data_IF_495028990485
#
_entry.id   IF_495028990485
#
_cell.length_a   1.000
_cell.length_b   1.000
_cell.length_c   1.000
_cell.angle_alpha   90.00
_cell.angle_beta   90.00
_cell.angle_gamma   90.00
#
_symmetry.space_group_name_H-M   'P 1'
#
loop_
_entity.id
_entity.type
_entity.pdbx_description
1 polymer ?
#
# COMPACT_ATOMS: atom_id res chain seq x y z
N UNK A 1 -38.40 -43.77 11.04
CA UNK A 1 -38.81 -42.01 9.76
C UNK A 1 -39.03 -40.70 10.18
N UNK A 2 -39.39 -40.20 10.95
CA UNK A 2 -39.20 -38.72 11.24
C UNK A 2 -37.97 -38.58 11.86
N UNK A 3 -37.37 -39.33 12.89
CA UNK A 3 -35.74 -38.96 13.31
C UNK A 3 -34.25 -38.87 12.09
N UNK A 4 -34.78 -39.89 10.85
CA UNK A 4 -34.02 -39.61 10.03
C UNK A 4 -34.29 -38.11 8.83
N UNK A 5 -35.69 -37.76 8.54
CA UNK A 5 -36.32 -36.53 7.80
C UNK A 5 -35.50 -35.39 8.56
N UNK A 6 -35.51 -35.68 9.83
CA UNK A 6 -34.85 -34.53 10.80
C UNK A 6 -33.33 -34.41 10.64
N UNK A 7 -32.14 -35.62 10.53
CA UNK A 7 -31.28 -35.53 10.50
C UNK A 7 -30.37 -35.06 9.32
N UNK A 8 -31.71 -34.97 7.76
CA UNK A 8 -31.41 -34.99 6.56
C UNK A 8 -31.78 -33.54 6.56
N UNK A 9 -32.75 -33.01 7.05
CA UNK A 9 -33.40 -31.37 6.86
C UNK A 9 -31.38 -30.70 7.64
N UNK A 10 -31.36 -31.15 9.03
CA UNK A 10 -30.00 -30.85 9.56
C UNK A 10 -28.63 -30.62 8.51
N UNK A 11 -28.38 -31.76 8.30
CA UNK A 11 -27.39 -31.77 7.30
C UNK A 11 -27.79 -30.98 5.96
N UNK A 12 -28.36 -30.47 5.28
CA UNK A 12 -29.03 -29.39 4.42
C UNK A 12 -29.09 -28.16 4.39
N UNK A 13 -29.18 -27.95 5.85
CA UNK A 13 -29.02 -26.62 6.27
C UNK A 13 -27.77 -26.11 6.63
N UNK A 14 -26.59 -26.95 7.24
CA UNK A 14 -25.21 -26.76 7.43
C UNK A 14 -24.42 -26.47 6.27
N UNK A 15 -25.15 -25.85 5.04
CA UNK A 15 -23.99 -25.68 4.07
C UNK A 15 -24.23 -24.25 3.40
N UNK A 16 -24.50 -23.26 4.16
CA UNK A 16 -24.27 -21.86 3.50
C UNK A 16 -23.02 -21.63 3.22
N UNK A 17 -22.16 -21.59 2.34
CA UNK A 17 -20.91 -20.93 2.10
C UNK A 17 -21.46 -19.57 1.85
N UNK A 18 -21.37 -18.93 3.14
CA UNK A 18 -20.96 -17.76 2.92
C UNK A 18 -19.51 -17.22 1.82
N UNK A 19 -20.33 -16.94 0.80
CA UNK A 19 -19.22 -16.19 -0.26
C UNK A 19 -19.14 -14.79 -0.04
N UNK A 20 -18.17 -14.24 0.79
CA UNK A 20 -17.49 -13.00 1.54
C UNK A 20 -17.64 -12.22 0.20
N UNK A 21 -18.65 -11.25 -0.29
CA UNK A 21 -18.64 -10.45 -1.65
C UNK A 21 -16.98 -9.61 -1.40
N UNK A 22 -16.52 -9.40 -2.51
CA UNK A 22 -15.19 -9.74 -2.49
C UNK A 22 -15.03 -8.03 -3.42
N UNK A 23 -14.42 -7.15 -2.58
CA UNK A 23 -14.90 -5.55 -3.28
C UNK A 23 -13.86 -5.65 -4.81
N UNK A 24 -14.71 -5.09 -5.21
CA UNK A 24 -14.13 -4.50 -7.09
C UNK A 24 -13.24 -3.94 -7.23
N UNK A 25 -13.17 -2.85 -5.90
CA UNK A 25 -11.49 -2.17 -5.74
C UNK A 25 -11.24 -1.77 -4.58
N UNK A 26 -9.92 -1.60 -4.44
CA UNK A 26 -9.30 -1.23 -3.21
C UNK A 26 -8.35 0.28 -3.39
N UNK A 27 -8.89 1.01 -2.78
CA UNK A 27 -8.42 2.34 -2.96
C UNK A 27 -7.58 2.61 -1.51
N UNK A 28 -6.03 2.74 -1.32
CA UNK A 28 -4.88 3.26 -0.41
C UNK A 28 -4.97 4.30 -0.34
N UNK A 29 -5.12 4.90 0.35
CA UNK A 29 -4.39 6.54 0.39
C UNK A 29 -3.43 6.76 1.89
N UNK A 30 -2.45 7.28 1.72
CA UNK A 30 -1.28 7.73 2.71
C UNK A 30 -1.00 9.34 2.11
N UNK A 31 -1.53 9.88 3.45
CA UNK A 31 -1.78 11.39 3.46
C UNK A 31 -0.11 11.84 4.15
N UNK A 32 0.79 12.10 3.06
CA UNK A 32 2.84 12.16 3.80
C UNK A 32 2.67 13.34 4.60
N UNK A 33 2.94 13.00 5.88
CA UNK A 33 3.27 13.73 7.22
C UNK A 33 1.97 14.13 7.57
N UNK A 34 0.74 13.08 7.56
CA UNK A 34 -0.37 13.45 8.06
C UNK A 34 -0.32 13.20 9.83
N UNK A 35 -0.16 14.09 10.91
CA UNK A 35 -0.42 13.66 12.17
C UNK A 35 -1.90 13.20 12.68
N UNK A 36 -1.96 12.20 13.48
CA UNK A 36 -3.13 11.95 13.70
C UNK A 36 -4.54 13.17 14.72
N UNK A 37 -3.83 13.86 15.34
CA UNK A 37 -4.57 14.99 15.90
C UNK A 37 -5.24 15.72 15.05
N UNK A 38 -4.77 16.04 13.85
CA UNK A 38 -4.85 16.89 12.27
C UNK A 38 -6.85 16.72 12.20
N UNK A 39 -7.22 15.09 12.56
CA UNK A 39 -8.19 15.19 12.00
C UNK A 39 -9.23 15.70 13.05
N UNK A 40 -9.16 15.78 14.17
CA UNK A 40 -9.77 16.62 15.28
C UNK A 40 -9.36 18.38 15.33
N UNK A 41 -8.15 18.53 15.04
CA UNK A 41 -7.59 20.10 14.92
C UNK A 41 -8.82 20.79 14.22
N UNK A 42 -8.43 20.21 12.44
CA UNK A 42 -9.20 20.73 11.44
C UNK A 42 -11.09 20.37 11.54
N UNK A 43 -10.99 19.74 12.47
CA UNK A 43 -12.73 18.84 12.20
C UNK A 43 -13.82 19.55 11.46
N UNK A 44 -13.65 20.98 12.35
CA UNK A 44 -14.85 21.98 11.72
C UNK A 44 -14.35 22.52 10.23
N UNK A 45 -13.19 22.25 9.16
CA UNK A 45 -12.88 22.84 8.63
C UNK A 45 -12.59 21.77 7.00
N UNK A 46 -13.40 20.44 7.88
CA UNK A 46 -13.73 19.29 6.89
C UNK A 46 -14.82 19.22 6.26
N UNK A 47 -15.05 19.04 4.92
CA UNK A 47 -16.41 18.98 4.18
C UNK A 47 -16.83 17.44 5.26
N UNK A 48 -18.28 17.37 4.88
CA UNK A 48 -19.01 15.88 5.28
C UNK A 48 -18.49 14.77 4.27
N UNK A 49 -18.26 14.60 3.22
CA UNK A 49 -18.16 13.40 2.24
C UNK A 49 -16.28 12.79 2.02
N UNK A 50 -15.28 13.95 3.24
CA UNK A 50 -14.08 13.18 2.99
C UNK A 50 -13.74 12.75 4.23
N UNK A 51 -12.89 13.54 4.93
CA UNK A 51 -12.48 12.50 6.45
C UNK A 51 -13.34 12.08 7.27
N UNK A 52 -14.58 12.99 7.46
CA UNK A 52 -15.64 13.06 8.27
C UNK A 52 -16.88 11.53 8.17
N UNK A 53 -16.67 11.23 6.89
CA UNK A 53 -17.06 10.45 6.28
C UNK A 53 -16.51 9.47 6.71
N UNK A 54 -15.40 8.78 6.55
CA UNK A 54 -14.53 8.15 6.68
C UNK A 54 -14.26 7.91 8.55
N UNK A 55 -14.36 8.55 8.78
CA UNK A 55 -14.37 8.82 10.45
C UNK A 55 -15.36 8.08 11.14
N UNK A 56 -17.32 8.72 10.53
CA UNK A 56 -18.20 8.34 10.58
C UNK A 56 -18.55 7.06 10.57
N UNK A 57 -18.40 6.94 9.44
CA UNK A 57 -19.15 5.61 8.89
C UNK A 57 -18.15 4.73 8.41
N UNK A 58 -16.73 4.54 8.80
CA UNK A 58 -15.80 3.64 8.94
C UNK A 58 -15.50 2.99 10.03
N UNK A 59 -14.36 2.61 9.99
CA UNK A 59 -13.61 2.13 11.66
C UNK A 59 -12.40 2.89 11.35
N UNK A 60 -12.52 3.57 12.78
CA UNK A 60 -11.30 4.54 12.93
C UNK A 60 -10.17 4.40 14.02
N UNK A 61 -9.12 3.91 13.51
CA UNK A 61 -8.39 3.28 15.11
C UNK A 61 -7.32 4.53 15.26
N UNK A 62 -7.63 4.68 16.47
CA UNK A 62 -6.91 6.03 17.05
C UNK A 62 -5.47 5.63 17.86
N UNK A 63 -4.95 4.34 17.53
CA UNK A 63 -3.95 4.19 18.24
C UNK A 63 -2.72 3.37 17.41
N UNK A 64 -2.98 3.36 16.58
CA UNK A 64 -1.42 3.56 15.49
C UNK A 64 -0.44 3.95 15.37
N UNK A 65 0.25 3.60 15.94
CA UNK A 65 1.88 3.49 15.77
C UNK A 65 2.95 3.02 15.29
N UNK A 66 3.95 3.56 14.64
CA UNK A 66 5.43 3.08 14.02
C UNK A 66 5.95 1.85 14.78
N UNK A 67 6.07 0.75 14.27
CA UNK A 67 6.81 -0.54 15.30
C UNK A 67 8.47 -0.40 15.36
N UNK A 68 9.20 0.72 14.72
CA UNK A 68 10.38 1.20 14.00
C UNK A 68 10.69 2.70 14.49
N UNK A 69 11.83 2.78 13.91
CA UNK A 69 12.39 3.81 13.93
C UNK A 69 14.00 3.77 12.35
N UNK A 70 14.08 4.79 11.25
CA UNK A 70 13.15 6.05 11.59
C UNK A 70 11.87 5.91 10.81
N UNK A 71 11.11 6.99 11.35
CA UNK A 71 10.16 7.25 10.43
C UNK A 71 10.28 7.96 9.43
N UNK A 72 10.70 7.95 8.10
CA UNK A 72 10.87 8.89 7.01
C UNK A 72 10.08 8.18 5.88
N UNK A 73 9.52 8.81 4.95
CA UNK A 73 8.69 8.29 4.12
C UNK A 73 8.78 7.34 2.92
N UNK A 74 10.13 6.55 2.81
CA UNK A 74 10.56 5.38 2.06
C UNK A 74 9.91 4.10 3.05
N UNK A 75 10.84 4.03 4.36
CA UNK A 75 10.17 3.44 5.68
C UNK A 75 8.96 3.06 5.74
N UNK A 76 7.87 3.99 5.72
CA UNK A 76 6.80 4.30 6.21
C UNK A 76 5.92 3.81 4.98
N UNK A 77 6.60 4.20 3.61
CA UNK A 77 5.10 3.33 2.56
C UNK A 77 5.38 1.95 2.46
N UNK A 78 6.50 1.99 2.67
CA UNK A 78 7.14 -0.02 2.30
C UNK A 78 6.43 -0.66 3.48
N UNK A 79 6.09 -0.12 4.68
CA UNK A 79 6.03 -1.04 6.09
C UNK A 79 4.34 -1.06 5.69
N UNK A 80 3.84 0.21 5.37
CA UNK A 80 2.41 -0.12 5.00
C UNK A 80 1.69 -1.15 3.86
N UNK A 81 3.08 -1.25 2.82
CA UNK A 81 2.22 -1.94 1.84
C UNK A 81 2.40 -3.51 2.39
N UNK A 82 3.41 -3.65 2.89
CA UNK A 82 3.96 -4.91 2.56
C UNK A 82 3.97 -5.74 4.61
N UNK A 83 3.40 -4.86 5.31
CA UNK A 83 2.67 -5.45 6.42
C UNK A 83 3.95 -5.89 7.49
N UNK A 84 4.87 -5.42 7.03
CA UNK A 84 6.37 -5.66 8.06
C UNK A 84 7.08 -4.23 8.16
N UNK A 85 7.91 -4.62 8.81
CA UNK A 85 9.26 -3.43 9.28
C UNK A 85 10.41 -3.44 8.16
N UNK A 86 11.30 -2.43 8.75
CA UNK A 86 12.37 -2.23 7.75
C UNK A 86 13.64 -3.02 7.65
N UNK A 87 13.45 -3.91 9.06
CA UNK A 87 14.47 -4.95 9.24
C UNK A 87 14.03 -6.13 8.35
N UNK A 88 12.73 -6.25 7.45
CA UNK A 88 12.38 -7.20 7.20
C UNK A 88 12.17 -6.90 5.15
N UNK A 89 11.54 -5.80 4.92
CA UNK A 89 11.32 -5.15 3.34
C UNK A 89 12.63 -4.38 3.29
N UNK A 90 13.69 -4.20 3.93
CA UNK A 90 15.19 -3.97 3.48
C UNK A 90 15.25 -2.33 3.10
N UNK A 91 13.78 -1.56 3.32
CA UNK A 91 14.00 0.46 3.08
C UNK A 91 14.28 0.40 4.84
N UNK A 92 15.28 0.67 4.77
CA UNK A 92 15.83 1.16 5.99
C UNK A 92 15.76 2.68 6.04
N UNK A 93 16.22 3.30 5.73
CA UNK A 93 15.69 5.04 5.37
C UNK A 93 15.25 5.50 3.68
N UNK A 94 15.04 6.87 4.01
CA UNK A 94 15.20 7.89 2.40
C UNK A 94 16.44 7.43 1.85
N UNK A 95 17.26 7.56 2.32
CA UNK A 95 18.99 7.52 1.41
C UNK A 95 19.98 6.52 2.63
N UNK A 96 20.64 5.44 2.13
CA UNK A 96 21.51 4.82 3.75
C UNK A 96 22.75 4.69 2.95
N UNK A 97 23.96 4.84 3.40
CA UNK A 97 25.59 4.37 3.26
C UNK A 97 25.39 2.55 2.87
N UNK A 98 25.56 2.66 1.60
CA UNK A 98 26.28 1.44 1.55
C UNK A 98 27.61 1.17 1.45
N UNK A 99 28.26 -0.21 2.80
CA UNK A 99 29.44 0.02 2.52
C UNK A 99 30.25 -0.54 1.32
N UNK A 100 29.39 -1.26 0.14
CA UNK A 100 30.03 -2.09 -0.55
C UNK A 100 30.26 -1.29 -2.13
N UNK A 101 29.45 -0.20 -2.41
CA UNK A 101 29.91 0.52 -3.03
C UNK A 101 30.58 2.08 -2.50
N UNK A 102 30.51 2.23 -1.43
CA UNK A 102 30.85 3.41 -0.78
C UNK A 102 30.11 4.55 -0.72
N UNK A 103 29.13 4.16 -1.41
CA UNK A 103 28.25 5.96 -1.92
C UNK A 103 26.75 5.78 -1.07
N UNK A 104 25.53 6.92 -0.75
CA UNK A 104 24.72 6.56 -0.74
C UNK A 104 23.62 6.34 -1.80
N UNK A 105 22.61 5.59 -1.03
CA UNK A 105 21.62 5.00 -1.93
C UNK A 105 20.61 5.01 -1.52
N UNK A 106 19.66 6.07 -2.63
CA UNK A 106 18.28 6.74 -2.55
C UNK A 106 17.39 5.54 -2.43
N UNK A 107 16.44 5.36 -1.82
CA UNK A 107 15.30 4.10 -1.47
C UNK A 107 14.65 3.73 -2.56
N UNK A 108 15.02 4.32 -3.88
CA UNK A 108 13.98 3.95 -4.57
C UNK A 108 15.02 3.70 -5.98
N UNK A 109 16.22 4.47 -5.86
CA UNK A 109 16.96 4.92 -6.90
C UNK A 109 17.31 3.78 -7.56
N UNK A 110 17.41 3.77 -8.88
CA UNK A 110 17.86 2.79 -9.55
C UNK A 110 18.48 3.74 -10.87
N UNK A 111 19.84 3.49 -11.35
CA UNK A 111 21.06 4.04 -12.12
C UNK A 111 21.07 3.68 -13.63
N UNK A 112 20.09 2.34 -13.11
CA UNK A 112 19.81 1.84 -14.85
C UNK A 112 18.63 1.71 -15.54
N UNK A 113 17.75 2.47 -14.91
CA UNK A 113 16.37 3.05 -15.09
C UNK A 113 16.47 4.02 -16.01
N UNK A 114 15.33 4.00 -16.96
CA UNK A 114 15.36 5.40 -17.68
C UNK A 114 13.76 6.40 -17.69
N UNK A 115 13.78 7.56 -17.99
CA UNK A 115 12.81 7.60 -18.21
C UNK A 115 11.68 7.31 -19.19
N UNK A 116 10.82 7.17 -18.77
CA UNK A 116 9.20 6.61 -19.48
C UNK A 116 8.49 7.47 -20.14
N UNK A 117 8.23 8.61 -21.09
CA UNK A 117 7.14 9.19 -21.37
C UNK A 117 6.53 8.67 -22.61
N UNK A 118 5.05 9.18 -22.73
CA UNK A 118 4.40 9.36 -24.05
C UNK A 118 4.60 10.73 -25.04
N UNK A 119 5.68 10.60 -25.47
CA UNK A 119 6.24 12.06 -25.67
C UNK A 119 5.97 11.68 -27.16
N UNK A 120 4.64 12.22 -27.23
CA UNK A 120 4.51 12.71 -28.94
C UNK A 120 5.42 13.42 -29.58
N UNK A 121 5.83 14.97 -28.89
CA UNK A 121 6.97 15.59 -29.03
C UNK A 121 8.14 14.97 -29.39
N UNK A 122 8.93 14.95 -30.65
CA UNK A 122 10.20 14.92 -31.42
C UNK A 122 11.24 14.36 -29.73
N UNK A 123 11.50 13.32 -29.56
CA UNK A 123 12.32 12.34 -28.39
C UNK A 123 13.69 13.65 -28.41
N UNK A 124 13.97 14.31 -27.47
CA UNK A 124 15.30 14.35 -27.12
C UNK A 124 15.15 14.17 -25.68
N UNK A 125 15.74 13.26 -26.01
CA UNK A 125 16.73 12.65 -24.57
C UNK A 125 15.80 13.59 -23.29
N UNK A 126 14.97 12.60 -22.84
CA UNK A 126 15.24 13.96 -21.49
C UNK A 126 15.86 13.24 -20.20
N UNK A 127 16.82 13.30 -20.26
CA UNK A 127 18.00 13.12 -19.03
C UNK A 127 17.29 13.77 -18.23
N UNK A 128 16.72 12.82 -17.52
CA UNK A 128 15.81 13.32 -16.24
C UNK A 128 16.53 12.03 -15.18
N UNK A 129 17.40 12.60 -14.07
CA UNK A 129 17.30 11.41 -12.82
C UNK A 129 16.09 11.04 -12.75
N UNK A 130 14.72 11.41 -12.54
CA UNK A 130 13.60 11.38 -11.78
C UNK A 130 13.01 10.03 -12.17
N UNK A 131 13.46 9.71 -13.53
CA UNK A 131 12.80 8.48 -13.95
C UNK A 131 14.08 7.06 -13.57
N UNK A 132 15.32 8.07 -13.34
CA UNK A 132 16.22 6.51 -13.10
C UNK A 132 15.89 5.86 -11.34
N UNK A 133 14.20 5.22 -11.53
CA UNK A 133 13.69 5.20 -10.26
C UNK A 133 13.35 3.27 -10.22
N UNK A 134 13.31 2.21 -9.31
CA UNK A 134 12.89 0.63 -9.39
C UNK A 134 12.31 0.41 -8.06
N UNK A 135 11.67 -0.88 -8.06
CA UNK A 135 11.23 -1.18 -6.24
C UNK A 135 12.44 -2.10 -6.18
N UNK A 136 13.42 -2.29 -6.99
CA UNK A 136 14.28 -3.17 -6.39
C UNK A 136 14.79 -3.74 -5.28
N UNK A 137 15.12 -2.05 -4.50
CA UNK A 137 15.85 -2.52 -3.14
C UNK A 137 14.86 -3.13 -2.06
N UNK A 138 13.42 -3.28 -2.32
CA UNK A 138 12.42 -4.18 -1.56
C UNK A 138 12.66 -5.77 -1.68
N UNK A 139 12.74 -6.18 -0.58
CA UNK A 139 13.50 -7.35 -0.32
C UNK A 139 11.99 -7.97 -0.05
N UNK A 140 10.86 -8.09 0.05
CA UNK A 140 9.49 -9.20 0.54
C UNK A 140 8.07 -7.84 -0.51
N UNK A 141 7.60 -8.79 -0.88
CA UNK A 141 6.67 -8.45 -1.06
C UNK A 141 5.47 -7.52 -0.54
N UNK A 142 4.78 -6.66 -1.88
CA UNK A 142 3.54 -5.90 -1.09
C UNK A 142 2.01 -7.21 -1.27
N UNK A 143 1.02 -6.49 -0.82
CA UNK A 143 -0.60 -6.87 -0.77
C UNK A 143 -0.47 -7.06 -1.97
N UNK A 144 0.02 -6.38 -2.55
CA UNK A 144 -0.81 -5.75 -4.23
C UNK A 144 0.13 -6.91 -5.38
N UNK A 145 1.00 -6.95 -5.16
CA UNK A 145 1.97 -8.31 -5.38
C UNK A 145 1.55 -9.39 -5.34
N UNK A 146 1.22 -9.71 -4.02
CA UNK A 146 0.08 -11.53 -3.90
C UNK A 146 -0.80 -11.24 -4.29
N UNK A 147 -1.51 -9.99 -4.59
CA UNK A 147 -3.13 -9.80 -5.47
C UNK A 147 -2.82 -10.40 -6.71
N UNK A 148 -1.68 -10.06 -7.61
CA UNK A 148 -1.80 -10.13 -8.48
C UNK A 148 -0.89 -11.26 -8.81
N UNK A 149 -0.31 -12.32 -8.40
CA UNK A 149 0.30 -13.84 -8.14
C UNK A 149 -0.82 -14.56 -7.99
N UNK A 150 -1.75 -14.07 -6.82
CA UNK A 150 -3.10 -14.46 -6.88
C UNK A 150 -3.80 -14.70 -8.30
N UNK A 151 -3.92 -13.92 -8.57
CA UNK A 151 -4.89 -13.36 -9.95
C UNK A 151 -4.02 -12.69 -10.75
N UNK A 152 -3.82 -12.92 -12.10
CA UNK A 152 -2.88 -12.21 -12.92
C UNK A 152 -3.64 -11.35 -13.48
N UNK A 153 -5.22 -11.37 -13.50
CA UNK A 153 -6.30 -10.19 -14.43
C UNK A 153 -6.26 -8.90 -13.20
N UNK A 154 -5.86 -8.87 -12.02
CA UNK A 154 -5.83 -7.45 -11.01
C UNK A 154 -5.12 -6.36 -11.56
N UNK A 155 -5.41 -5.61 -11.75
CA UNK A 155 -4.93 -4.12 -12.10
C UNK A 155 -4.38 -3.49 -10.64
N UNK A 156 -3.39 -3.22 -10.81
CA UNK A 156 -2.76 -2.85 -9.92
C UNK A 156 -1.60 -1.38 -9.89
N UNK A 157 -2.11 0.02 -9.45
CA UNK A 157 -1.72 1.41 -9.88
C UNK A 157 -0.92 2.11 -8.51
N UNK A 158 0.30 2.49 -9.14
CA UNK A 158 0.45 3.43 -8.01
C UNK A 158 -0.03 4.60 -8.48
N UNK A 159 0.11 6.05 -7.68
CA UNK A 159 0.17 6.97 -8.01
C UNK A 159 0.08 8.14 -6.79
N UNK A 160 1.26 8.91 -7.30
CA UNK A 160 1.75 9.87 -6.01
C UNK A 160 1.82 11.21 -6.57
N UNK A 161 1.79 12.00 -5.85
CA UNK A 161 2.20 13.43 -5.83
C UNK A 161 2.74 14.16 -4.96
N UNK A 162 4.11 14.57 -5.22
CA UNK A 162 5.13 15.34 -3.93
C UNK A 162 4.95 16.74 -4.31
#
# INVERSE_FOLDING_TARGET
MKKIILVIVILFTGFQSFTQEKPKLVIGIVVDQMRYDYIYRFWNDFGEDGFKKLVNEGHFFRNAQFGYVPTYTGPGHASIYTGTTPAVHGIIANDWYDKNSGDYIYCAGDGDMHTVCNCEQKNVDVQSADGKMSPHHMLTTTFADELKLFNEESKVFGISLK
#
